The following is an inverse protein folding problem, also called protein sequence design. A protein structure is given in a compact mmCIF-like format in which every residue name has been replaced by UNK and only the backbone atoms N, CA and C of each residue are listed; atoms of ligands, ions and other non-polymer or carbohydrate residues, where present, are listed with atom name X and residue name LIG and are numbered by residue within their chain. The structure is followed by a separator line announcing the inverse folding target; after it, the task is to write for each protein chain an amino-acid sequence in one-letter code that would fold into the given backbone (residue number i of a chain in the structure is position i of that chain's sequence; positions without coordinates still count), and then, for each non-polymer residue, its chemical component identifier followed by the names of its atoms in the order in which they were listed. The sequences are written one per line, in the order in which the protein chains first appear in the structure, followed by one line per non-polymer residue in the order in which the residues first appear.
data_IF_002404100858
#
_entry.id   IF_002404100858
#
_cell.length_a   1.000
_cell.length_b   1.000
_cell.length_c   1.000
_cell.angle_alpha   90.00
_cell.angle_beta   90.00
_cell.angle_gamma   90.00
#
_symmetry.space_group_name_H-M   'P 1'
#
loop_
_entity.id
_entity.type
_entity.pdbx_description
1 polymer ?
#
# COMPACT_ATOMS: atom_id res chain seq x y z
N UNK A 1 -3.21 -30.47 7.06
CA UNK A 1 -3.70 -29.46 7.11
C UNK A 1 -5.11 -29.03 6.47
N UNK A 2 -6.47 -29.40 6.62
CA UNK A 2 -7.00 -28.77 5.54
C UNK A 2 -6.40 -27.53 4.53
N UNK A 3 -6.69 -27.78 3.22
CA UNK A 3 -5.93 -27.27 1.86
C UNK A 3 -6.85 -25.25 2.31
N UNK A 4 -6.08 -24.51 2.42
CA UNK A 4 -6.11 -23.07 2.56
C UNK A 4 -7.30 -23.22 1.28
N UNK A 5 -8.56 -23.49 0.76
CA UNK A 5 -9.14 -22.79 -0.16
C UNK A 5 -9.15 -21.79 -0.37
N UNK A 6 -9.55 -21.20 -1.89
CA UNK A 6 -9.33 -20.07 -2.49
C UNK A 6 -10.67 -19.80 -2.69
N UNK A 7 -11.49 -18.41 -2.80
CA UNK A 7 -12.56 -17.83 -2.83
C UNK A 7 -13.16 -18.97 -3.99
N UNK A 8 -14.57 -18.97 -3.66
CA UNK A 8 -14.71 -19.74 -5.02
C UNK A 8 -15.25 -18.55 -6.22
N UNK A 9 -15.19 -19.04 -7.27
CA UNK A 9 -15.44 -18.54 -8.65
C UNK A 9 -16.64 -18.82 -8.96
N UNK A 10 -17.11 -17.72 -9.75
CA UNK A 10 -18.71 -17.82 -10.53
C UNK A 10 -18.64 -16.84 -11.72
N UNK A 11 -19.26 -16.90 -12.46
CA UNK A 11 -19.37 -16.09 -13.78
C UNK A 11 -20.54 -15.26 -13.04
N UNK A 12 -19.93 -13.87 -13.95
CA UNK A 12 -20.84 -12.76 -13.86
C UNK A 12 -22.27 -12.87 -13.95
N UNK A 13 -22.65 -13.69 -15.09
CA UNK A 13 -24.55 -14.14 -15.39
C UNK A 13 -24.91 -15.26 -13.79
N UNK A 14 -23.96 -15.65 -13.50
CA UNK A 14 -24.84 -16.48 -12.66
C UNK A 14 -24.63 -15.88 -11.10
N UNK A 15 -24.02 -14.73 -11.22
CA UNK A 15 -24.25 -13.78 -9.49
C UNK A 15 -25.06 -12.47 -10.06
N UNK A 16 -25.89 -12.71 -11.45
CA UNK A 16 -26.98 -11.40 -12.13
C UNK A 16 -26.29 -9.96 -12.26
N UNK A 17 -24.98 -10.49 -12.49
CA UNK A 17 -23.98 -9.52 -13.62
C UNK A 17 -23.92 -9.38 -15.17
N UNK A 18 -23.62 -8.26 -15.91
CA UNK A 18 -23.39 -8.41 -16.98
C UNK A 18 -22.05 -8.44 -17.50
N UNK A 19 -21.91 -9.64 -17.84
CA UNK A 19 -20.11 -9.61 -18.59
C UNK A 19 -19.39 -8.65 -19.43
N UNK A 20 -20.59 -8.07 -20.18
CA UNK A 20 -20.06 -7.04 -21.32
C UNK A 20 -19.92 -5.70 -20.15
N UNK A 21 -20.70 -6.02 -19.19
CA UNK A 21 -20.45 -4.46 -18.09
C UNK A 21 -19.34 -4.32 -17.31
N UNK A 22 -18.66 -5.91 -17.05
CA UNK A 22 -17.59 -6.05 -16.19
C UNK A 22 -16.46 -5.57 -17.44
N UNK A 23 -16.53 -5.94 -18.77
CA UNK A 23 -15.29 -6.11 -19.62
C UNK A 23 -15.57 -4.32 -19.83
N UNK A 24 -17.12 -3.98 -19.95
CA UNK A 24 -16.56 -2.11 -19.97
C UNK A 24 -15.62 -1.52 -18.68
N UNK A 25 -16.07 -1.81 -17.63
CA UNK A 25 -15.32 -1.16 -16.54
C UNK A 25 -13.47 -1.91 -16.66
N UNK A 26 -13.43 -2.79 -16.83
CA UNK A 26 -11.41 -3.64 -17.54
C UNK A 26 -11.37 -2.62 -18.23
N UNK A 27 -11.83 -2.13 -19.61
CA UNK A 27 -11.50 -1.36 -20.93
C UNK A 27 -11.30 -0.06 -19.77
N UNK A 28 -12.37 0.54 -19.15
CA UNK A 28 -12.47 1.59 -18.50
C UNK A 28 -11.02 1.68 -17.73
N UNK A 29 -10.82 0.90 -16.60
CA UNK A 29 -9.49 0.91 -15.82
C UNK A 29 -8.09 0.70 -16.55
N UNK A 30 -8.33 0.08 -18.08
CA UNK A 30 -7.18 0.04 -18.94
C UNK A 30 -6.54 1.32 -19.61
N UNK A 31 -7.79 2.06 -20.07
CA UNK A 31 -7.64 3.34 -20.89
C UNK A 31 -7.62 4.26 -19.87
N UNK A 32 -7.87 4.33 -18.57
CA UNK A 32 -7.52 5.35 -17.33
C UNK A 32 -6.11 6.00 -17.30
N UNK A 33 -5.52 6.96 -16.77
CA UNK A 33 -4.71 7.60 -16.51
C UNK A 33 -3.56 6.91 -15.05
N UNK A 34 -4.33 6.60 -13.95
CA UNK A 34 -3.95 5.58 -13.29
C UNK A 34 -3.32 4.33 -14.28
N UNK A 35 -2.10 3.67 -13.42
CA UNK A 35 -1.25 2.38 -13.45
C UNK A 35 -2.24 1.21 -13.09
N UNK A 36 -3.00 0.78 -13.02
CA UNK A 36 -4.15 -0.65 -12.70
C UNK A 36 -2.33 -1.69 -13.11
N UNK A 37 -2.85 -2.79 -11.90
CA UNK A 37 -1.30 -3.62 -11.94
C UNK A 37 -2.54 -4.56 -11.50
N UNK A 38 -3.40 -4.75 -10.53
CA UNK A 38 -4.37 -5.84 -10.23
C UNK A 38 -5.66 -5.59 -10.04
N UNK A 39 -6.85 -6.39 -10.31
CA UNK A 39 -8.57 -6.47 -9.72
C UNK A 39 -8.87 -7.48 -9.40
N UNK A 40 -9.87 -7.56 -8.44
CA UNK A 40 -10.66 -8.87 -8.25
C UNK A 40 -11.61 -8.05 -7.69
N UNK A 41 -12.88 -8.37 -8.06
CA UNK A 41 -14.22 -8.10 -7.84
C UNK A 41 -14.78 -9.53 -7.13
N UNK A 42 -15.27 -9.42 -6.19
CA UNK A 42 -16.41 -10.14 -5.29
C UNK A 42 -17.52 -9.82 -5.59
N UNK A 43 -18.87 -10.59 -5.77
CA UNK A 43 -19.80 -10.62 -5.57
C UNK A 43 -20.60 -11.63 -4.98
N UNK A 44 -21.39 -11.58 -4.04
CA UNK A 44 -22.36 -12.69 -3.22
C UNK A 44 -21.39 -13.64 -2.65
N UNK A 45 -20.34 -13.39 -1.96
CA UNK A 45 -19.09 -14.24 -1.86
C UNK A 45 -18.39 -15.29 -2.99
N UNK A 46 -18.46 -14.75 -4.13
CA UNK A 46 -17.78 -15.02 -5.33
C UNK A 46 -17.03 -14.00 -5.96
N UNK A 47 -15.45 -14.48 -6.41
CA UNK A 47 -14.65 -14.02 -7.49
C UNK A 47 -15.33 -13.96 -8.69
N UNK A 48 -16.08 -12.96 -9.20
CA UNK A 48 -16.55 -12.90 -10.52
C UNK A 48 -15.74 -11.74 -11.46
N UNK A 49 -14.65 -11.41 -11.14
CA UNK A 49 -14.03 -10.82 -11.60
C UNK A 49 -12.56 -10.96 -11.23
N UNK A 50 -11.37 -11.37 -11.84
CA UNK A 50 -9.98 -11.22 -11.40
C UNK A 50 -8.60 -10.84 -12.88
N UNK A 51 -8.13 -9.70 -12.83
CA UNK A 51 -7.28 -9.02 -13.99
C UNK A 51 -5.95 -8.99 -13.32
N UNK A 52 -5.10 -8.61 -14.15
CA UNK A 52 -3.74 -8.79 -13.81
C UNK A 52 -2.79 -8.17 -15.14
N UNK A 53 -2.32 -7.35 -14.75
CA UNK A 53 -1.21 -6.11 -16.21
C UNK A 53 -0.05 -6.85 -15.70
N UNK A 54 -0.08 -7.78 -16.90
CA UNK A 54 1.21 -8.00 -17.25
C UNK A 54 2.65 -6.80 -17.04
N UNK A 55 3.76 -6.90 -16.77
CA UNK A 55 4.25 -8.21 -15.37
C UNK A 55 3.66 -8.48 -14.23
N UNK A 56 2.40 -7.89 -13.78
CA UNK A 56 2.27 -8.39 -12.63
C UNK A 56 1.18 -9.10 -12.32
N UNK A 57 1.41 -9.81 -11.30
CA UNK A 57 0.38 -11.06 -10.52
C UNK A 57 -0.86 -10.93 -9.74
N UNK A 58 -1.94 -11.34 -9.85
CA UNK A 58 -2.75 -11.30 -9.15
C UNK A 58 -2.06 -12.17 -7.32
N UNK A 59 -1.05 -13.01 -7.85
CA UNK A 59 -0.70 -14.44 -6.82
C UNK A 59 0.90 -13.81 -6.26
N UNK A 60 1.45 -12.67 -6.59
CA UNK A 60 2.24 -11.88 -5.91
C UNK A 60 2.02 -11.30 -4.60
N UNK A 61 2.73 -11.02 -3.68
CA UNK A 61 2.31 -10.05 -2.74
C UNK A 61 2.82 -8.86 -3.39
N UNK A 62 1.59 -7.92 -2.57
CA UNK A 62 1.73 -6.36 -2.78
C UNK A 62 1.93 -5.55 -1.65
N UNK A 63 2.81 -3.99 -1.56
CA UNK A 63 2.60 -3.46 -0.63
C UNK A 63 1.50 -2.78 -0.52
N UNK A 64 0.73 -2.82 0.50
CA UNK A 64 -0.81 -2.09 0.56
C UNK A 64 -0.98 -0.91 1.55
N UNK A 65 0.63 0.00 1.52
CA UNK A 65 0.51 0.76 2.21
C UNK A 65 -0.38 0.97 3.48
N UNK A 66 -1.68 2.04 3.61
CA UNK A 66 -2.24 2.37 4.34
C UNK A 66 -3.81 1.49 4.68
N UNK A 67 -3.68 0.56 3.40
CA UNK A 67 -4.66 -0.36 4.38
C UNK A 67 -3.98 -1.20 5.24
N UNK A 68 -3.34 -0.99 5.84
CA UNK A 68 -2.30 -1.92 6.81
C UNK A 68 -3.30 -1.64 7.99
N UNK A 69 -3.86 -0.27 8.02
CA UNK A 69 -4.76 0.45 8.99
C UNK A 69 -5.82 -0.23 9.53
N UNK A 70 -6.54 -0.82 8.29
CA UNK A 70 -7.86 -1.64 8.57
C UNK A 70 -7.62 -2.73 8.87
N UNK A 71 -6.34 -3.85 8.98
CA UNK A 71 -5.95 -4.50 9.45
C UNK A 71 -5.54 -4.77 11.55
N UNK A 72 -4.84 -3.69 11.40
CA UNK A 72 -4.27 -2.76 12.69
C UNK A 72 -5.29 -2.51 13.65
N UNK A 73 -6.89 -1.93 13.11
CA UNK A 73 -8.12 -1.76 13.69
C UNK A 73 -8.75 -2.80 14.32
N UNK A 74 -8.58 -4.05 12.81
CA UNK A 74 -9.31 -5.26 13.36
C UNK A 74 -8.21 -5.92 14.65
N UNK A 75 -6.92 -5.70 14.72
CA UNK A 75 -6.30 -6.49 15.97
C UNK A 75 -6.89 -5.59 17.29
N UNK A 76 -6.98 -4.56 17.28
CA UNK A 76 -7.48 -3.35 18.26
C UNK A 76 -9.16 -4.06 18.35
N UNK A 77 -10.14 -4.45 17.94
CA UNK A 77 -11.07 -4.91 17.90
C UNK A 77 -11.10 -6.12 18.64
N UNK A 78 -9.86 -6.97 17.88
CA UNK A 78 -9.79 -8.72 18.71
C UNK A 78 -9.29 -8.55 20.34
N UNK A 79 -8.51 -7.08 20.58
CA UNK A 79 -8.15 -7.12 21.90
C UNK A 79 -9.18 -6.45 22.75
N UNK A 80 -9.86 -5.53 22.46
CA UNK A 80 -11.22 -5.10 23.13
C UNK A 80 -12.16 -6.33 23.59
N UNK A 81 -12.53 -7.04 22.21
CA UNK A 81 -13.18 -8.24 22.39
C UNK A 81 -12.60 -9.26 24.04
N UNK A 82 -11.22 -9.25 23.94
CA UNK A 82 -10.36 -10.23 25.14
C UNK A 82 -10.39 -9.07 26.14
N UNK A 83 -10.95 -8.08 26.16
CA UNK A 83 -10.52 -7.35 27.28
C UNK A 83 -9.62 -6.53 28.06
N UNK A 84 -8.48 -6.91 26.53
CA UNK A 84 -7.51 -5.93 27.26
C UNK A 84 -7.13 -4.74 27.08
N UNK A 85 -7.95 -3.63 26.34
CA UNK A 85 -8.15 -2.36 26.18
C UNK A 85 -9.84 -2.04 26.29
N UNK A 86 -9.67 -0.47 26.30
CA UNK A 86 -11.03 -0.15 26.44
C UNK A 86 -10.54 1.31 25.20
N UNK A 87 -12.12 1.01 24.66
CA UNK A 87 -11.73 2.62 23.65
C UNK A 87 -11.45 3.69 24.03
N UNK A 88 -11.96 4.27 25.11
CA UNK A 88 -11.41 5.31 25.97
C UNK A 88 -10.25 5.55 27.55
N UNK A 89 -9.34 4.14 26.72
CA UNK A 89 -8.52 4.19 27.99
C UNK A 89 -7.31 5.44 27.17
N UNK A 90 -6.79 5.71 28.61
CA UNK A 90 -5.94 6.77 28.18
C UNK A 90 -4.11 6.16 27.63
N UNK A 91 -4.12 7.02 26.39
CA UNK A 91 -2.52 6.33 25.51
C UNK A 91 -1.25 6.48 26.45
N UNK A 92 -1.18 7.33 27.65
CA UNK A 92 -0.69 7.32 28.20
C UNK A 92 -0.12 6.16 29.25
N UNK A 93 -1.69 5.78 29.75
CA UNK A 93 -1.22 4.67 30.91
C UNK A 93 -0.52 3.24 30.21
N UNK A 94 -0.14 2.86 29.05
CA UNK A 94 0.30 1.74 28.19
C UNK A 94 1.35 2.27 28.23
N UNK A 95 2.12 3.39 28.74
CA UNK A 95 3.57 3.39 28.41
C UNK A 95 4.48 3.50 30.15
N UNK A 96 5.46 3.88 30.04
CA UNK A 96 6.50 3.87 30.93
C UNK A 96 7.23 5.25 31.29
N UNK A 97 7.37 5.41 32.80
CA UNK A 97 7.50 6.74 32.80
C UNK A 97 8.84 7.46 31.96
N UNK A 98 9.81 6.86 31.78
CA UNK A 98 10.63 7.40 30.72
C UNK A 98 10.67 7.45 29.44
N UNK A 99 9.36 6.97 29.05
CA UNK A 99 9.08 7.14 27.17
C UNK A 99 8.06 8.20 27.15
N UNK A 100 7.85 8.68 28.23
CA UNK A 100 7.11 9.81 28.53
C UNK A 100 7.77 11.02 28.41
N UNK A 101 7.39 12.45 27.89
CA UNK A 101 7.50 13.90 28.18
C UNK A 101 7.75 14.21 29.67
N UNK A 102 8.34 15.07 30.10
CA UNK A 102 8.90 15.29 31.36
C UNK A 102 7.58 16.40 31.99
N UNK A 103 6.79 16.89 30.88
CA UNK A 103 5.92 17.66 31.02
C UNK A 103 4.88 17.08 30.12
N UNK A 104 3.36 16.66 30.89
CA UNK A 104 2.69 15.53 30.36
C UNK A 104 1.27 16.61 29.89
N UNK A 105 1.12 16.95 28.81
CA UNK A 105 0.04 18.51 28.39
C UNK A 105 -1.17 18.17 28.86
N UNK A 106 -2.25 19.00 28.94
CA UNK A 106 -3.77 18.36 29.36
C UNK A 106 -4.35 17.75 27.85
N UNK A 107 -3.82 17.89 26.87
CA UNK A 107 -4.31 17.43 25.61
C UNK A 107 -3.79 16.29 25.48
N UNK A 108 -2.51 16.29 26.17
CA UNK A 108 -1.73 14.15 25.20
C UNK A 108 -2.47 13.69 26.67
N UNK A 109 -2.66 13.95 28.09
CA UNK A 109 -3.55 13.28 29.02
C UNK A 109 -4.72 12.93 28.83
N UNK A 110 -5.05 13.48 27.90
CA UNK A 110 -6.69 13.18 27.43
C UNK A 110 -6.67 12.52 26.26
N UNK A 111 -5.84 12.38 25.53
CA UNK A 111 -5.74 11.34 24.71
C UNK A 111 -6.30 10.24 24.96
N UNK A 112 -7.01 9.12 24.06
CA UNK A 112 -7.42 7.72 24.26
C UNK A 112 -6.64 6.94 22.87
N UNK A 113 -7.45 5.93 23.03
CA UNK A 113 -7.36 4.86 21.85
C UNK A 113 -8.33 5.10 21.24
N UNK A 114 -9.49 5.38 21.23
CA UNK A 114 -10.73 5.65 20.40
C UNK A 114 -10.07 7.57 19.23
N UNK A 115 -9.14 8.37 19.91
CA UNK A 115 -8.69 9.01 19.39
C UNK A 115 -7.57 8.98 18.28
N UNK A 116 -6.99 7.77 18.46
CA UNK A 116 -6.08 7.04 17.54
C UNK A 116 -6.68 6.56 16.78
N UNK A 117 -8.06 5.70 16.42
CA UNK A 117 -8.67 5.41 15.81
C UNK A 117 -8.93 6.12 15.05
N UNK A 118 -9.77 7.00 15.57
CA UNK A 118 -10.67 8.14 14.77
C UNK A 118 -9.76 9.30 14.03
N UNK A 119 -8.33 8.89 14.23
CA UNK A 119 -7.79 10.30 13.54
C UNK A 119 -7.67 11.47 14.31
N UNK A 120 -7.84 11.70 15.78
CA UNK A 120 -8.45 12.77 16.14
C UNK A 120 -7.32 13.22 17.06
N UNK A 121 -6.32 12.70 16.66
CA UNK A 121 -5.81 12.59 18.25
C UNK A 121 -4.89 14.40 19.10
N UNK A 122 -5.42 15.20 18.03
CA UNK A 122 -5.02 16.50 18.58
C UNK A 122 -3.45 17.37 17.96
N UNK A 123 -2.95 16.71 17.06
CA UNK A 123 -1.82 16.66 16.33
C UNK A 123 -2.39 17.84 14.74
N UNK A 124 -1.71 18.30 14.65
CA UNK A 124 -1.73 19.64 13.29
C UNK A 124 -1.37 19.05 12.00
N UNK A 125 -0.67 17.91 12.01
CA UNK A 125 0.14 17.45 10.97
C UNK A 125 0.06 15.80 11.39
N UNK A 126 0.51 14.85 10.09
CA UNK A 126 0.67 13.21 9.93
C UNK A 126 1.85 13.53 10.56
N UNK A 127 2.05 12.54 11.96
CA UNK A 127 3.64 12.41 12.94
C UNK A 127 4.42 11.72 12.38
N UNK A 128 4.28 10.59 11.05
CA UNK A 128 4.80 10.14 10.76
C UNK A 128 6.67 10.58 10.18
N UNK A 129 6.58 11.47 9.77
CA UNK A 129 7.83 12.34 9.15
C UNK A 129 8.65 12.38 10.58
N UNK A 130 8.60 13.07 11.56
CA UNK A 130 9.05 13.33 12.56
C UNK A 130 9.12 12.15 13.27
N UNK A 131 8.28 10.35 13.29
CA UNK A 131 8.99 9.47 13.92
C UNK A 131 9.37 8.84 13.08
N UNK A 132 10.13 9.29 11.65
CA UNK A 132 11.30 8.69 11.06
C UNK A 132 12.86 9.35 11.22
N UNK A 133 12.43 10.09 12.10
CA UNK A 133 14.10 10.83 12.53
C UNK A 133 14.48 10.00 13.29
N UNK A 134 14.26 8.92 14.34
CA UNK A 134 14.92 8.38 15.63
C UNK A 134 14.15 7.12 15.41
N UNK A 135 15.21 6.40 16.10
CA UNK A 135 14.96 4.93 16.64
C UNK A 135 13.65 4.62 17.66
N UNK A 136 13.61 5.75 18.08
CA UNK A 136 12.09 5.87 19.75
C UNK A 136 11.10 6.36 19.10
N UNK A 137 10.25 5.81 17.91
CA UNK A 137 9.13 6.44 17.48
C UNK A 137 7.92 6.59 18.61
N UNK A 138 7.62 5.33 19.57
CA UNK A 138 6.81 5.56 20.75
C UNK A 138 7.16 6.96 21.48
N UNK A 139 8.34 7.13 21.74
CA UNK A 139 8.82 8.42 22.89
C UNK A 139 8.83 9.61 22.07
N UNK A 140 8.90 9.67 21.12
CA UNK A 140 8.71 10.68 19.92
C UNK A 140 7.12 11.31 19.46
N UNK A 141 6.16 10.13 19.31
CA UNK A 141 4.99 10.26 19.19
C UNK A 141 4.68 10.99 20.54
N UNK A 142 4.62 10.55 21.81
CA UNK A 142 4.58 10.89 23.09
C UNK A 142 5.00 12.43 23.49
N UNK A 143 6.36 12.79 22.71
CA UNK A 143 7.03 14.57 23.07
C UNK A 143 6.61 15.26 21.78
N UNK A 144 5.81 15.01 21.13
CA UNK A 144 5.02 15.43 20.11
C UNK A 144 3.89 16.67 20.88
N UNK A 145 4.22 18.37 20.40
CA UNK A 145 2.74 18.79 20.38
C UNK A 145 1.96 18.13 20.15
N UNK A 146 0.49 18.45 21.43
CA UNK A 146 -0.62 18.21 20.86
C UNK A 146 -1.82 19.39 20.86
N UNK A 147 -1.31 20.36 20.00
CA UNK A 147 -2.00 21.43 19.50
C UNK A 147 -3.43 21.69 20.06
N UNK A 148 -4.37 20.91 19.44
CA UNK A 148 -5.92 20.79 19.80
C UNK A 148 -6.17 19.61 20.41
N UNK A 149 -7.57 20.33 21.53
CA UNK A 149 -7.87 18.67 21.93
C UNK A 149 -8.70 17.54 21.59
N UNK A 150 -7.85 16.60 21.61
CA UNK A 150 -8.50 14.89 21.51
C UNK A 150 -9.68 15.21 21.30
N UNK A 151 -10.29 14.33 19.94
CA UNK A 151 -11.03 14.35 19.52
C UNK A 151 -12.11 15.69 18.71
N UNK A 152 -11.61 16.71 18.69
CA UNK A 152 -12.06 17.95 17.69
C UNK A 152 -11.80 18.12 16.30
N UNK A 153 -10.75 17.51 16.01
CA UNK A 153 -10.21 18.07 14.75
C UNK A 153 -9.38 16.88 13.62
N UNK A 154 -10.09 16.60 12.73
CA UNK A 154 -9.69 15.05 12.09
C UNK A 154 -7.91 15.31 11.48
N UNK A 155 -7.00 14.84 11.87
CA UNK A 155 -5.98 15.14 10.71
C UNK A 155 -5.49 13.52 10.71
N UNK A 156 -5.36 12.99 9.54
CA UNK A 156 -4.86 11.73 9.15
C UNK A 156 -3.72 11.54 9.09
N UNK A 157 -3.51 10.24 10.27
CA UNK A 157 -1.63 10.81 11.21
C UNK A 157 -1.40 8.80 11.08
N UNK A 158 -0.36 8.44 10.15
CA UNK A 158 -0.06 7.49 10.43
C UNK A 158 1.09 6.80 11.86
N UNK A 159 1.20 7.96 12.53
CA UNK A 159 2.04 8.17 13.44
C UNK A 159 1.17 7.30 14.70
N UNK A 160 -0.26 7.61 14.61
CA UNK A 160 -1.54 7.35 15.64
C UNK A 160 -1.60 5.67 15.69
N UNK A 161 -1.80 5.11 14.38
CA UNK A 161 -2.10 3.79 14.30
C UNK A 161 -0.73 2.85 14.57
N UNK A 162 0.67 4.11 14.31
CA UNK A 162 1.74 3.18 15.19
C UNK A 162 1.75 2.90 16.57
N UNK A 163 1.03 3.89 16.98
CA UNK A 163 0.98 3.90 18.71
C UNK A 163 -0.34 2.47 19.02
N UNK A 164 -0.98 2.37 18.06
CA UNK A 164 -2.02 1.42 18.03
C UNK A 164 -1.59 -0.48 18.06
N UNK A 165 -0.77 0.07 17.38
CA UNK A 165 0.30 -1.42 17.58
C UNK A 165 1.34 -1.72 18.72
N UNK A 166 2.15 -0.27 18.94
CA UNK A 166 2.89 -0.43 20.20
C UNK A 166 1.56 -0.76 21.13
N UNK A 167 0.52 0.22 21.43
CA UNK A 167 -0.41 -0.19 22.38
C UNK A 167 -0.45 -2.27 22.46
N UNK A 168 -0.95 -2.45 21.37
CA UNK A 168 -1.25 -4.01 21.59
C UNK A 168 -0.06 -4.73 21.65
N UNK A 169 1.10 -4.96 21.15
CA UNK A 169 2.63 -5.18 21.51
C UNK A 169 2.49 -5.42 23.14
N UNK A 170 2.52 -3.98 23.73
CA UNK A 170 3.07 -3.93 25.01
C UNK A 170 1.71 -5.10 25.94
N UNK A 171 0.30 -4.80 25.58
CA UNK A 171 -0.64 -5.65 26.73
C UNK A 171 -0.39 -7.05 25.99
N UNK A 172 0.20 -7.81 25.17
CA UNK A 172 -0.14 -8.64 24.46
C UNK A 172 1.13 -9.77 24.66
N UNK A 173 2.47 -8.37 24.83
CA UNK A 173 3.79 -9.47 24.69
C UNK A 173 4.27 -9.67 23.31
N UNK A 174 2.68 -9.60 22.06
CA UNK A 174 2.96 -10.26 20.65
C UNK A 174 3.12 -8.98 20.14
N UNK A 175 3.89 -8.82 18.94
CA UNK A 175 4.12 -8.05 17.57
C UNK A 175 2.25 -7.98 16.76
N UNK A 176 1.77 -6.77 16.63
CA UNK A 176 0.74 -6.70 16.03
C UNK A 176 0.68 -7.89 15.05
N UNK A 177 1.22 -8.15 14.31
CA UNK A 177 1.53 -9.42 12.62
C UNK A 177 1.22 -10.80 13.35
N UNK A 178 1.96 -10.92 14.70
CA UNK A 178 2.13 -12.09 15.32
C UNK A 178 0.55 -12.23 16.45
N UNK A 179 -0.13 -11.39 16.54
CA UNK A 179 -1.23 -11.37 17.29
C UNK A 179 -2.22 -11.68 16.62
N UNK A 180 -1.84 -11.33 15.18
CA UNK A 180 -3.19 -10.87 14.11
C UNK A 180 -2.85 -12.49 13.68
N UNK A 181 -1.77 -13.34 13.17
CA UNK A 181 -1.72 -14.45 12.55
C UNK A 181 -2.18 -15.61 12.79
N UNK A 182 -2.65 -16.25 14.07
CA UNK A 182 -3.49 -16.89 14.51
C UNK A 182 -5.08 -17.13 14.41
N UNK A 183 -5.08 -15.57 14.95
CA UNK A 183 -6.82 -14.33 14.99
C UNK A 183 -6.94 -14.15 13.66
N UNK A 184 -6.23 -14.23 12.40
CA UNK A 184 -6.94 -13.19 11.45
C UNK A 184 -6.05 -14.00 10.03
N UNK A 185 -5.30 -13.85 9.78
CA UNK A 185 -4.18 -15.09 9.19
C UNK A 185 -4.26 -15.56 8.27
N UNK A 186 -4.24 -16.84 9.77
CA UNK A 186 -4.41 -18.45 9.40
C UNK A 186 -5.52 -18.75 9.03
N UNK A 187 -6.96 -18.52 9.69
CA UNK A 187 -8.19 -18.63 9.55
C UNK A 187 -8.62 -18.04 8.28
N UNK A 188 -8.15 -16.91 7.73
CA UNK A 188 -8.39 -16.82 6.36
C UNK A 188 -7.70 -17.36 5.45
N UNK A 189 -6.51 -18.48 5.78
CA UNK A 189 -5.63 -19.08 5.00
C UNK A 189 -4.83 -17.88 4.13
N UNK A 190 -4.24 -16.80 4.96
CA UNK A 190 -3.13 -16.37 4.23
C UNK A 190 -2.33 -16.39 5.06
N UNK A 191 -0.79 -16.77 3.81
CA UNK A 191 0.52 -17.64 4.29
C UNK A 191 1.30 -16.92 3.87
N UNK A 192 1.17 -16.15 3.29
CA UNK A 192 2.10 -15.43 2.51
C UNK A 192 2.46 -13.96 2.92
N UNK A 193 1.98 -13.48 3.83
CA UNK A 193 1.65 -12.24 4.67
C UNK A 193 3.10 -11.87 4.80
N UNK A 194 3.44 -10.61 4.87
CA UNK A 194 4.47 -9.80 5.66
C UNK A 194 4.12 -8.35 6.35
N UNK A 195 5.32 -7.95 7.22
CA UNK A 195 4.56 -6.48 7.66
C UNK A 195 6.01 -6.30 8.26
N UNK A 196 5.95 -4.81 8.15
CA UNK A 196 7.31 -4.55 8.12
C UNK A 196 7.42 -3.81 9.70
N UNK A 197 8.95 -3.96 10.41
CA UNK A 197 8.53 -3.71 11.55
C UNK A 197 9.61 -2.44 11.98
N UNK A 198 9.42 -1.83 12.51
CA UNK A 198 10.13 -1.10 13.28
C UNK A 198 11.96 -1.11 13.93
N UNK A 199 12.24 -0.08 13.80
CA UNK A 199 13.83 -0.18 14.98
C UNK A 199 13.79 -0.26 15.96
N UNK A 200 12.09 -0.28 16.41
CA UNK A 200 11.83 -0.72 18.20
C UNK A 200 11.15 -2.01 18.12
N UNK A 201 11.62 -2.47 17.21
CA UNK A 201 11.16 -4.01 17.30
C UNK A 201 9.67 -4.61 17.48
N UNK A 202 8.98 -2.84 16.51
CA UNK A 202 7.10 -3.17 16.65
C UNK A 202 6.80 -2.93 15.13
N UNK A 203 6.49 -3.66 14.86
CA UNK A 203 5.07 -4.02 13.74
C UNK A 203 4.49 -2.73 13.44
N UNK A 204 4.97 -1.82 12.23
CA UNK A 204 4.43 -0.90 11.92
C UNK A 204 2.89 -0.02 11.89
N UNK A 205 2.49 -1.27 11.71
CA UNK A 205 0.30 -1.38 11.78
C UNK A 205 -0.08 0.25 10.69
N UNK A 206 0.76 1.29 10.73
CA UNK A 206 -0.06 2.10 9.81
C UNK A 206 0.23 2.10 8.18
N UNK A 207 1.39 1.18 7.77
CA UNK A 207 1.38 0.94 6.33
C UNK A 207 2.35 -0.39 6.68
N UNK A 208 3.15 -0.66 5.80
CA UNK A 208 4.24 -2.22 5.38
C UNK A 208 3.68 -3.62 5.44
N UNK A 209 2.21 -3.79 5.20
CA UNK A 209 1.87 -4.57 5.35
C UNK A 209 2.43 -5.23 3.37
N UNK A 210 2.51 -6.46 3.14
CA UNK A 210 2.40 -7.08 1.94
C UNK A 210 1.73 -8.48 1.83
N UNK A 211 0.73 -8.44 0.76
CA UNK A 211 -0.02 -9.76 0.66
C UNK A 211 -0.68 -10.08 -0.69
N UNK A 212 -1.04 -10.92 -1.40
CA UNK A 212 -1.75 -11.02 -2.44
C UNK A 212 -2.68 -10.75 -2.52
N UNK A 213 -2.96 -10.36 -3.59
CA UNK A 213 -4.84 -9.83 -4.30
C UNK A 213 -5.40 -10.66 -3.85
N UNK A 214 -5.90 -11.74 -3.75
CA UNK A 214 -6.63 -12.79 -2.96
C UNK A 214 -6.70 -12.96 -1.87
N UNK A 215 -5.20 -12.62 -1.00
CA UNK A 215 -5.50 -12.66 0.10
C UNK A 215 -6.14 -11.06 0.92
N UNK A 216 -6.33 -9.86 -0.26
CA UNK A 216 -7.11 -8.86 0.39
C UNK A 216 -8.65 -9.07 0.40
N UNK A 217 -8.99 -10.16 -0.97
CA UNK A 217 -9.98 -10.31 -1.13
C UNK A 217 -10.75 -10.86 -0.40
N UNK A 218 -9.93 -12.04 0.59
CA UNK A 218 -10.78 -12.93 1.37
C UNK A 218 -10.81 -11.36 2.31
N UNK A 219 -9.91 -10.92 3.08
CA UNK A 219 -10.30 -9.66 4.16
C UNK A 219 -11.77 -8.72 3.53
N UNK A 220 -12.00 -8.40 2.38
CA UNK A 220 -12.83 -7.98 2.00
C UNK A 220 -14.21 -8.46 1.77
N UNK A 221 -14.31 -9.66 1.63
CA UNK A 221 -15.11 -11.06 2.61
C UNK A 221 -15.19 -10.84 3.70
N UNK A 222 -14.63 -10.36 4.64
CA UNK A 222 -14.50 -11.05 5.91
C UNK A 222 -15.41 -9.33 6.74
N UNK A 223 -15.05 -8.43 6.12
CA UNK A 223 -15.74 -7.16 6.32
C UNK A 223 -17.33 -7.18 5.96
N UNK A 224 -17.31 -7.67 4.40
CA UNK A 224 -18.74 -7.87 3.97
C UNK A 224 -19.42 -8.77 4.61
N UNK A 225 -19.10 -9.79 5.22
CA UNK A 225 -19.81 -10.84 6.27
C UNK A 225 -19.53 -10.59 7.58
N UNK A 226 -19.03 -8.79 7.81
CA UNK A 226 -19.46 -8.13 9.51
C UNK A 226 -18.30 -9.09 10.70
N UNK A 227 -17.45 -9.45 9.82
CA UNK A 227 -16.14 -10.48 10.54
C UNK A 227 -17.02 -12.16 11.09
N UNK A 228 -17.67 -12.51 9.99
CA UNK A 228 -17.95 -13.85 10.04
C UNK A 228 -17.20 -14.44 8.94
N UNK A 229 -16.39 -16.15 9.36
CA UNK A 229 -15.50 -16.63 7.67
C UNK A 229 -16.52 -17.88 8.40
N UNK A 230 -16.21 -19.04 7.27
CA UNK A 230 -16.98 -20.09 6.85
C UNK A 230 -17.70 -20.72 8.21
N UNK A 231 -18.84 -19.70 8.47
CA UNK A 231 -19.64 -19.99 9.54
C UNK A 231 -19.13 -19.60 11.38
N UNK A 232 -18.12 -19.00 11.09
CA UNK A 232 -17.63 -18.76 12.62
C UNK A 232 -17.09 -16.99 12.55
N UNK A 233 -17.46 -16.78 13.80
CA UNK A 233 -17.06 -15.56 14.75
C UNK A 233 -15.69 -15.16 14.19
N UNK A 234 -14.67 -14.45 13.75
CA UNK A 234 -13.21 -13.86 14.19
C UNK A 234 -12.76 -12.90 14.38
N UNK A 235 -13.58 -12.18 13.91
CA UNK A 235 -14.12 -10.71 14.88
C UNK A 235 -15.61 -10.21 15.06
N UNK A 236 -15.69 -9.90 16.18
CA UNK A 236 -16.90 -8.92 16.43
C UNK A 236 -17.38 -8.52 15.69
N UNK A 237 -19.10 -9.07 15.19
CA UNK A 237 -20.06 -8.01 14.75
C UNK A 237 -20.30 -6.60 14.96
N UNK A 238 -20.51 -6.04 15.86
CA UNK A 238 -20.39 -5.12 16.91
C UNK A 238 -18.89 -4.12 16.65
N UNK A 239 -17.93 -4.56 16.28
CA UNK A 239 -16.12 -4.19 16.12
C UNK A 239 -16.50 -3.50 14.22
N UNK A 240 -16.90 -4.40 13.62
CA UNK A 240 -16.80 -3.78 12.22
C UNK A 240 -18.24 -3.00 12.12
N UNK A 241 -19.26 -3.19 12.80
CA UNK A 241 -20.37 -1.89 12.60
C UNK A 241 -19.88 -0.59 12.36
N UNK A 242 -18.92 -0.60 14.18
CA UNK A 242 -18.72 0.48 14.73
C UNK A 242 -17.54 1.05 14.09
N UNK A 243 -16.40 0.25 13.55
CA UNK A 243 -14.88 0.78 12.50
C UNK A 243 -15.45 0.93 11.42
N UNK A 244 -16.39 0.86 10.63
CA UNK A 244 -17.20 0.89 9.32
C UNK A 244 -17.78 2.04 8.84
N UNK A 245 -18.43 2.65 10.19
CA UNK A 245 -19.69 3.86 10.80
C UNK A 245 -18.58 5.00 10.44
N UNK A 246 -19.84 5.37 10.64
CA UNK A 246 -18.92 7.38 10.04
C UNK A 246 -18.74 8.12 11.92
N UNK A 247 -17.63 8.10 12.41
CA UNK A 247 -17.52 8.06 13.92
C UNK A 247 -16.81 9.64 14.15
N UNK A 248 -16.45 10.10 13.10
CA UNK A 248 -15.97 11.75 12.82
C UNK A 248 -15.93 12.55 11.90
N UNK A 249 -16.37 13.15 11.43
CA UNK A 249 -16.02 14.17 10.20
C UNK A 249 -14.81 14.76 9.97
N UNK A 250 -14.92 14.38 8.28
CA UNK A 250 -13.76 14.92 7.73
C UNK A 250 -13.72 15.58 6.41
N UNK A 251 -14.73 16.60 6.66
CA UNK A 251 -15.61 17.23 5.35
C UNK A 251 -14.23 18.58 4.37
N UNK A 252 -13.31 18.70 5.77
CA UNK A 252 -12.23 19.32 4.89
C UNK A 252 -11.37 19.13 4.00
N UNK A 253 -11.29 17.21 3.59
CA UNK A 253 -10.73 16.81 2.63
C UNK A 253 -11.10 17.35 1.26
N UNK A 254 -9.86 17.26 0.66
CA UNK A 254 -10.16 17.55 -1.02
C UNK A 254 -11.22 17.20 -2.07
N UNK A 255 -10.86 15.74 -1.72
CA UNK A 255 -11.65 14.99 -2.59
C UNK A 255 -12.74 14.59 -1.80
N UNK A 256 -14.00 14.33 -3.01
CA UNK A 256 -15.74 14.11 -2.51
C UNK A 256 -15.55 13.02 -1.56
N UNK A 257 -14.79 11.72 -1.94
CA UNK A 257 -15.09 10.20 -1.31
C UNK A 257 -13.99 10.35 -0.60
N UNK A 258 -13.13 11.19 0.27
CA UNK A 258 -12.96 11.53 1.76
C UNK A 258 -13.48 12.59 2.53
N UNK A 259 -14.50 12.80 2.00
CA UNK A 259 -15.45 14.08 2.96
C UNK A 259 -16.28 13.40 4.05
N UNK A 260 -16.69 11.60 3.28
CA UNK A 260 -17.91 11.23 3.76
C UNK A 260 -17.82 11.15 5.50
N UNK A 261 -16.45 10.86 5.66
CA UNK A 261 -16.46 11.17 7.07
C UNK A 261 -15.33 9.55 7.64
N UNK A 262 -14.87 9.21 8.86
CA UNK A 262 -14.01 8.38 8.88
C UNK A 262 -14.34 7.76 10.31
N UNK A 263 -13.94 6.31 10.16
CA UNK A 263 -14.33 5.43 11.15
C UNK A 263 -13.13 4.46 12.09
N UNK A 264 -13.26 4.14 12.48
CA UNK A 264 -11.84 3.28 13.44
C UNK A 264 -10.99 2.59 12.09
N UNK A 265 -10.08 3.49 11.37
CA UNK A 265 -9.06 3.20 10.65
C UNK A 265 -9.66 2.95 8.88
N UNK A 266 -11.10 2.97 9.14
CA UNK A 266 -11.90 3.01 7.64
C UNK A 266 -12.20 4.48 7.07
N UNK A 267 -12.05 4.89 5.35
CA UNK A 267 -12.87 5.80 5.19
C UNK A 267 -13.87 5.71 4.71
N UNK A 268 -15.14 6.34 4.82
CA UNK A 268 -16.60 6.39 4.47
C UNK A 268 -16.71 6.91 3.22
N UNK A 269 -16.87 6.40 1.80
CA UNK A 269 -17.54 6.60 0.30
C UNK A 269 -18.68 7.13 -0.15
N UNK A 270 -18.71 7.60 -0.86
CA UNK A 270 -20.02 8.01 -1.43
C UNK A 270 -20.51 6.84 -1.58
N UNK A 271 -22.03 6.95 -1.80
CA UNK A 271 -22.39 5.16 -2.49
C UNK A 271 -23.12 4.09 -1.49
N UNK A 272 -22.86 4.83 0.02
CA UNK A 272 -22.72 3.93 1.21
C UNK A 272 -21.51 2.75 1.67
N UNK A 273 -20.55 3.39 0.76
CA UNK A 273 -19.43 2.80 0.84
C UNK A 273 -18.37 3.41 1.83
N UNK A 274 -17.39 1.83 2.06
CA UNK A 274 -16.15 1.99 3.20
C UNK A 274 -15.17 1.34 2.45
N UNK A 275 -14.14 2.06 3.09
CA UNK A 275 -13.06 0.82 2.39
C UNK A 275 -11.48 1.41 3.23
N UNK A 276 -10.29 0.47 3.19
CA UNK A 276 -9.48 0.81 3.44
C UNK A 276 -8.27 1.26 1.92
N UNK A 277 -7.75 2.41 2.42
CA UNK A 277 -6.99 2.87 1.26
C UNK A 277 -5.41 3.08 1.46
N UNK A 278 -4.68 2.44 0.35
CA UNK A 278 -3.14 2.63 0.62
C UNK A 278 -2.71 3.50 -0.26
N UNK A 279 -1.76 4.32 -0.41
CA UNK A 279 -0.82 5.00 -0.95
C UNK A 279 -0.64 4.73 -2.45
N UNK A 280 -0.71 5.95 -3.42
CA UNK A 280 -0.89 4.87 -4.60
C UNK A 280 -1.96 4.56 -5.49
N UNK A 281 -3.33 4.00 -4.83
CA UNK A 281 -4.53 3.69 -5.44
C UNK A 281 -4.46 1.83 -4.87
N UNK A 282 -3.90 1.78 -3.46
CA UNK A 282 -4.39 0.54 -3.50
C UNK A 282 -5.59 0.33 -2.51
N UNK A 283 -6.21 -0.57 -2.55
CA UNK A 283 -8.17 -0.36 -2.06
C UNK A 283 -8.30 -1.86 -2.15
N UNK A 284 -8.80 -1.92 -0.70
CA UNK A 284 -10.22 -2.78 -0.35
C UNK A 284 -11.48 -1.80 -0.10
N UNK A 285 -12.45 -1.69 -1.11
CA UNK A 285 -13.11 -1.09 -1.51
C UNK A 285 -14.58 -2.13 -1.11
N UNK A 286 -15.26 -1.37 0.29
CA UNK A 286 -16.58 -2.40 0.25
C UNK A 286 -18.19 -2.22 -0.07
N UNK A 287 -18.96 -2.38 -0.91
CA UNK A 287 -20.08 -1.52 -1.59
C UNK A 287 -21.21 -2.52 -0.77
N UNK A 288 -21.48 -2.44 0.24
CA UNK A 288 -22.26 -3.74 1.18
C UNK A 288 -23.97 -3.37 0.72
N UNK A 289 -24.39 -2.59 -0.13
CA UNK A 289 -25.65 -2.59 -0.78
C UNK A 289 -25.73 -3.61 -2.18
N UNK A 290 -24.51 -3.78 -2.25
CA UNK A 290 -24.77 -4.45 -3.83
C UNK A 290 -23.84 -6.09 -3.27
N UNK A 291 -23.88 -6.58 -1.87
CA UNK A 291 -23.22 -7.64 -1.70
C UNK A 291 -21.96 -7.96 -2.45
N UNK A 292 -20.76 -6.76 -2.74
CA UNK A 292 -19.81 -6.47 -3.33
C UNK A 292 -18.49 -6.04 -2.73
N UNK A 293 -17.10 -6.66 -2.80
CA UNK A 293 -16.20 -6.03 -2.39
C UNK A 293 -15.00 -6.14 -3.84
N UNK A 294 -14.27 -4.72 -3.73
CA UNK A 294 -13.64 -4.64 -4.54
C UNK A 294 -12.03 -4.14 -4.53
N UNK A 295 -11.12 -5.11 -5.26
CA UNK A 295 -9.69 -4.92 -4.42
C UNK A 295 -9.24 -4.34 -6.23
N UNK A 296 -8.50 -3.17 -5.45
CA UNK A 296 -7.36 -2.88 -6.58
C UNK A 296 -6.06 -2.85 -6.44
N UNK A 297 -5.00 -3.34 -7.31
CA UNK A 297 -3.39 -2.58 -7.08
C UNK A 297 -3.18 -1.49 -7.83
N UNK A 298 -2.62 -0.63 -7.57
CA UNK A 298 -2.17 0.54 -9.13
C UNK A 298 -0.87 1.28 -8.59
N UNK A 299 -1.11 1.93 -9.50
CA UNK A 299 0.29 3.15 -9.19
C UNK A 299 -0.60 4.74 -9.83
N UNK A 300 -0.56 5.22 -8.47
CA UNK A 300 -1.07 6.47 -9.29
C UNK A 300 -0.86 7.66 -8.49
N UNK A 301 -0.47 9.00 -8.88
CA UNK A 301 -0.69 10.30 -7.70
C UNK A 301 -2.38 10.40 -7.68
N UNK A 302 -3.12 10.66 -8.61
CA UNK A 302 -4.98 10.39 -8.86
C UNK A 302 -5.37 8.97 -8.15
N UNK A 303 -6.12 8.95 -6.98
CA UNK A 303 -6.46 8.19 -6.26
C UNK A 303 -7.59 8.23 -6.23
N UNK A 304 -8.32 9.41 -6.80
CA UNK A 304 -9.99 9.94 -7.16
C UNK A 304 -10.40 9.48 -8.42
N UNK A 305 -9.36 8.87 -9.48
CA UNK A 305 -9.58 8.73 -11.00
C UNK A 305 -9.92 7.34 -10.60
N UNK A 306 -9.35 6.36 -10.00
CA UNK A 306 -9.93 5.06 -9.81
C UNK A 306 -11.24 5.18 -9.36
N UNK A 307 -11.51 5.62 -8.19
CA UNK A 307 -12.79 5.87 -7.52
C UNK A 307 -14.11 6.16 -8.78
N UNK A 308 -13.57 7.53 -9.59
CA UNK A 308 -14.69 8.05 -10.34
C UNK A 308 -15.04 6.72 -11.73
N UNK A 309 -13.88 6.20 -12.13
CA UNK A 309 -13.91 5.18 -12.48
C UNK A 309 -15.19 3.87 -12.17
N UNK A 310 -14.89 3.43 -10.54
CA UNK A 310 -15.52 2.70 -10.20
C UNK A 310 -17.07 3.15 -10.19
N UNK A 311 -17.55 4.56 -10.29
CA UNK A 311 -18.94 5.08 -9.64
C UNK A 311 -19.30 5.25 -11.00
N UNK A 312 -18.48 5.36 -12.39
CA UNK A 312 -19.08 5.32 -13.93
C UNK A 312 -19.22 4.04 -14.68
N UNK A 313 -18.82 3.17 -14.30
CA UNK A 313 -18.42 1.48 -14.70
C UNK A 313 -18.92 0.27 -14.40
N UNK A 314 -18.46 0.58 -13.02
CA UNK A 314 -19.10 -0.49 -11.67
C UNK A 314 -19.97 -0.41 -10.77
N UNK A 315 -20.42 0.57 -10.45
CA UNK A 315 -22.00 0.46 -9.72
C UNK A 315 -22.93 0.58 -10.80
N UNK A 316 -22.88 1.32 -12.28
CA UNK A 316 -23.79 1.04 -13.05
C UNK A 316 -24.12 -0.31 -13.39
N UNK A 317 -22.97 -1.18 -13.72
CA UNK A 317 -22.75 -2.83 -14.14
C UNK A 317 -23.39 -3.73 -12.26
N UNK A 318 -23.07 -3.07 -11.23
CA UNK A 318 -23.73 -3.73 -10.07
C UNK A 318 -25.33 -3.35 -9.75
N UNK A 319 -25.84 -2.74 -10.70
CA UNK A 319 -27.18 -1.52 -10.70
C UNK A 319 -28.08 -2.23 -11.41
N UNK A 320 -27.08 -3.47 -12.78
CA UNK A 320 -28.21 -3.85 -13.78
C UNK A 320 -28.47 -2.57 -14.74
N UNK A 321 -27.79 -1.80 -15.01
CA UNK A 321 -27.68 -1.01 -16.59
C UNK A 321 -27.35 -1.67 -17.27
N UNK A 322 -27.90 -1.20 -18.71
CA UNK A 322 -27.53 -1.77 -19.70
C UNK A 322 -26.13 -0.75 -20.24
N UNK A 323 -25.42 -1.73 -20.24
CA UNK A 323 -23.85 -0.84 -20.54
C UNK A 323 -23.63 -1.52 -22.49
N UNK A 324 -23.18 -0.46 -23.12
CA UNK A 324 -22.72 -0.67 -24.92
C UNK A 324 -21.53 -1.75 -24.64
N UNK A 325 -21.65 -2.59 -24.80
CA UNK A 325 -20.29 -3.21 -24.97
C UNK A 325 -19.29 -2.73 -25.82
N UNK A 326 -18.37 -3.33 -25.23
CA UNK A 326 -16.98 -2.52 -25.79
C UNK A 326 -15.72 -3.49 -26.24
N UNK A 327 -15.04 -4.07 -27.40
CA UNK A 327 -14.15 -4.88 -27.22
C UNK A 327 -13.14 -4.74 -26.56
N UNK A 328 -13.14 -5.82 -25.59
CA UNK A 328 -11.68 -5.42 -24.69
C UNK A 328 -10.16 -6.32 -25.38
N UNK A 329 -9.58 -5.89 -25.03
CA UNK A 329 -8.41 -6.14 -25.16
C UNK A 329 -7.44 -7.73 -24.78
N UNK A 330 -7.26 -8.57 -25.74
CA UNK A 330 -7.04 -9.84 -25.55
C UNK A 330 -6.42 -9.85 -24.07
N UNK A 331 -4.97 -9.49 -24.00
CA UNK A 331 -4.12 -9.14 -22.84
C UNK A 331 -3.83 -7.92 -22.42
N UNK A 332 -4.05 -7.79 -20.78
CA UNK A 332 -3.85 -6.81 -20.32
C UNK A 332 -2.35 -6.58 -20.19
N UNK A 333 -1.70 -6.01 -20.45
CA UNK A 333 -0.26 -5.69 -20.30
C UNK A 333 0.11 -4.11 -19.97
N UNK A 334 1.28 -3.59 -19.29
CA UNK A 334 1.88 -2.95 -18.93
C UNK A 334 3.59 -2.63 -20.12
N UNK A 335 3.84 -2.93 -21.22
CA UNK A 335 4.74 -3.26 -22.42
C UNK A 335 6.03 -2.81 -21.64
N UNK A 336 7.16 -2.93 -21.92
CA UNK A 336 8.42 -2.96 -22.12
C UNK A 336 8.28 -1.46 -22.77
N UNK A 337 9.19 -0.32 -22.39
CA UNK A 337 9.02 0.63 -23.49
C UNK A 337 9.98 0.26 -25.01
N UNK A 338 9.88 1.09 -25.74
CA UNK A 338 10.10 0.38 -26.74
C UNK A 338 11.02 1.94 -27.68
N UNK A 339 12.20 1.41 -28.37
CA UNK A 339 12.82 2.51 -28.88
C UNK A 339 14.24 1.89 -29.59
N UNK A 340 15.27 2.74 -29.74
CA UNK A 340 16.72 1.69 -30.16
C UNK A 340 17.19 0.77 -29.53
N UNK A 341 17.77 0.26 -30.26
CA UNK A 341 18.90 -0.36 -28.75
C UNK A 341 19.88 0.65 -28.19
N UNK A 342 19.98 0.29 -27.01
CA UNK A 342 20.83 0.58 -26.00
C UNK A 342 22.28 0.84 -26.90
N UNK A 343 23.05 2.49 -27.19
CA UNK A 343 24.13 2.43 -27.05
C UNK A 343 25.37 1.62 -26.16
N UNK A 344 25.88 0.70 -26.12
CA UNK A 344 26.86 0.61 -25.66
C UNK A 344 27.67 1.81 -24.71
N UNK A 345 28.70 1.46 -23.33
CA UNK A 345 28.94 2.41 -22.47
C UNK A 345 30.34 2.01 -22.70
N UNK A 346 31.30 2.81 -22.07
CA UNK A 346 32.78 2.54 -21.93
C UNK A 346 33.12 1.24 -21.33
N UNK A 347 32.34 0.26 -20.17
CA UNK A 347 32.69 -0.84 -19.21
C UNK A 347 33.29 0.25 -18.20
N UNK A 348 33.13 1.37 -17.98
CA UNK A 348 34.19 2.17 -16.69
C UNK A 348 32.52 1.98 -15.71
N UNK A 349 32.94 1.96 -14.30
CA UNK A 349 31.70 2.10 -13.06
C UNK A 349 31.77 3.44 -13.22
N UNK A 350 31.06 4.37 -12.54
CA UNK A 350 30.28 5.31 -12.63
C UNK A 350 30.32 5.41 -11.06
N UNK A 351 30.56 5.92 -10.31
CA UNK A 351 30.24 6.09 -8.23
C UNK A 351 29.56 7.21 -8.03
N UNK A 352 28.64 7.14 -7.79
CA UNK A 352 27.70 8.50 -6.91
C UNK A 352 27.75 8.73 -5.39
N UNK A 353 28.00 9.81 -4.95
CA UNK A 353 27.91 9.78 -3.76
C UNK A 353 26.75 9.79 -2.75
N UNK A 354 26.21 9.58 -1.57
CA UNK A 354 25.45 9.77 -1.05
C UNK A 354 23.79 10.18 -1.39
N UNK A 355 22.94 9.82 -2.02
CA UNK A 355 22.01 10.18 -2.46
C UNK A 355 20.26 9.19 -1.99
N UNK A 356 19.29 10.23 -2.15
CA UNK A 356 17.99 9.63 -1.61
C UNK A 356 17.74 8.55 -2.54
N UNK A 357 17.73 8.15 -3.48
CA UNK A 357 17.30 7.39 -4.19
C UNK A 357 18.38 6.06 -3.87
N UNK A 358 19.53 6.89 -3.11
CA UNK A 358 19.83 5.15 -2.39
C UNK A 358 20.94 4.35 -4.33
N UNK A 359 21.16 4.92 -5.02
CA UNK A 359 21.89 4.69 -5.93
C UNK A 359 23.49 4.84 -6.15
N UNK A 360 24.53 4.13 -5.67
CA UNK A 360 25.69 3.97 -5.22
C UNK A 360 26.62 3.75 -6.27
N UNK A 361 26.41 2.93 -7.47
CA UNK A 361 27.04 2.98 -9.31
C UNK A 361 26.40 2.55 -9.97
N UNK A 362 26.75 2.93 -11.63
CA UNK A 362 25.80 2.66 -12.89
C UNK A 362 27.61 2.17 -13.24
N UNK A 363 27.36 1.37 -14.36
CA UNK A 363 28.64 0.62 -15.09
C UNK A 363 27.17 0.12 -16.69
N UNK A 364 27.91 0.70 -17.46
CA UNK A 364 27.31 0.77 -18.78
C UNK A 364 28.50 0.20 -19.75
N UNK A 365 27.55 -1.50 -20.24
CA UNK A 365 28.81 -2.02 -21.36
C UNK A 365 28.97 -1.99 -22.81
N UNK A 366 29.74 -2.88 -23.21
CA UNK A 366 30.26 -1.56 -24.72
C UNK A 366 28.86 -2.93 -25.57
N UNK A 367 28.57 -4.02 -25.16
CA UNK A 367 27.37 -4.79 -25.37
C UNK A 367 25.80 -4.05 -25.39
N UNK A 368 25.75 -3.19 -24.58
CA UNK A 368 23.96 -2.23 -24.51
C UNK A 368 23.70 -2.83 -23.21
N UNK A 369 24.62 -3.03 -22.52
CA UNK A 369 23.88 -3.47 -20.71
C UNK A 369 24.03 -2.46 -19.67
N UNK A 370 23.57 -2.32 -19.17
CA UNK A 370 23.45 -1.27 -18.00
C UNK A 370 23.31 -2.52 -16.47
N UNK A 371 24.34 -2.02 -15.78
CA UNK A 371 24.21 -2.66 -14.33
C UNK A 371 24.21 -1.40 -13.46
N UNK A 372 23.29 -1.28 -12.46
CA UNK A 372 22.42 -0.23 -11.65
C UNK A 372 23.24 -0.96 -10.11
N UNK A 373 23.48 -0.10 -9.07
CA UNK A 373 24.07 -0.96 -8.08
C UNK A 373 23.21 0.07 -6.56
N UNK A 374 22.45 -0.84 -6.48
CA UNK A 374 21.88 0.26 -5.20
C UNK A 374 21.59 -0.35 -3.87
N UNK A 375 21.70 0.46 -2.81
CA UNK A 375 21.73 -0.06 -1.34
C UNK A 375 20.21 -1.03 -0.96
N UNK A 376 20.72 -1.97 -0.33
CA UNK A 376 19.09 -2.37 -0.15
C UNK A 376 18.62 -1.86 1.05
N UNK A 377 17.59 -2.75 1.16
CA UNK A 377 16.22 -1.84 2.48
C UNK A 377 17.03 -2.05 3.23
N UNK A 378 17.47 -2.88 4.13
CA UNK A 378 18.82 -2.77 5.27
C UNK A 378 19.81 -2.15 4.82
N UNK A 379 19.97 -0.99 5.22
CA UNK A 379 21.29 -0.04 5.09
C UNK A 379 22.70 -0.89 5.75
N UNK A 380 22.90 -1.58 6.62
CA UNK A 380 23.48 -2.57 7.08
C UNK A 380 23.58 -4.16 6.51
N UNK A 381 23.02 -4.30 5.68
CA UNK A 381 22.90 -5.53 4.60
C UNK A 381 24.40 -5.94 3.97
N UNK A 382 24.67 -6.50 3.60
CA UNK A 382 25.63 -7.26 2.92
C UNK A 382 26.35 -6.80 1.47
N UNK A 383 26.17 -5.03 1.15
CA UNK A 383 26.70 -4.46 0.45
C UNK A 383 25.57 -4.44 -1.21
N UNK A 384 25.71 -3.06 -1.65
CA UNK A 384 24.71 -2.73 -2.72
C UNK A 384 24.58 -3.95 -3.69
N UNK A 385 23.22 -3.88 -3.93
CA UNK A 385 22.38 -5.10 -4.90
C UNK A 385 22.64 -4.92 -6.54
N UNK A 386 22.61 -5.31 -7.53
CA UNK A 386 22.51 -5.06 -8.47
C UNK A 386 21.57 -5.52 -9.15
N UNK A 387 21.61 -4.39 -10.28
CA UNK A 387 19.92 -4.77 -11.08
C UNK A 387 20.20 -4.13 -12.81
N UNK A 388 20.30 -5.24 -13.45
CA UNK A 388 20.80 -5.12 -14.59
C UNK A 388 19.65 -5.15 -15.64
N UNK A 389 19.89 -4.38 -16.87
CA UNK A 389 18.85 -3.47 -17.70
C UNK A 389 19.88 -3.92 -19.06
N UNK A 390 19.16 -4.17 -19.67
CA UNK A 390 19.30 -4.70 -21.26
C UNK A 390 17.95 -4.17 -22.08
N UNK A 391 18.25 -3.96 -23.63
CA UNK A 391 17.32 -3.96 -24.53
C UNK A 391 16.43 -4.52 -25.25
N UNK A 392 15.48 -4.81 -25.32
CA UNK A 392 14.46 -5.78 -25.49
C UNK A 392 13.24 -6.14 -24.81
N UNK A 393 12.61 -7.26 -24.48
CA UNK A 393 11.78 -7.36 -23.31
C UNK A 393 11.88 -7.39 -22.22
N UNK A 394 11.00 -7.50 -21.43
CA UNK A 394 10.70 -7.56 -19.37
C UNK A 394 11.91 -8.48 -19.32
N UNK A 395 13.08 -8.32 -18.99
CA UNK A 395 14.10 -9.42 -17.84
C UNK A 395 13.89 -9.43 -16.66
N UNK A 396 12.94 -10.24 -15.92
CA UNK A 396 12.81 -10.56 -14.74
C UNK A 396 14.33 -11.04 -13.94
N UNK A 397 14.40 -10.31 -12.55
CA UNK A 397 14.97 -10.92 -11.55
C UNK A 397 14.92 -10.30 -10.39
N UNK A 398 15.58 -10.99 -9.13
CA UNK A 398 14.84 -10.57 -8.06
C UNK A 398 15.86 -9.18 -7.39
N UNK A 399 15.29 -8.45 -6.26
CA UNK A 399 16.49 -7.42 -5.72
C UNK A 399 15.66 -7.29 -4.62
N UNK A 400 16.98 -6.99 -3.86
CA UNK A 400 16.92 -6.39 -1.91
C UNK A 400 16.83 -4.90 -2.39
N UNK A 401 17.32 -4.34 -3.27
CA UNK A 401 17.15 -2.89 -3.50
C UNK A 401 16.17 -1.82 -4.16
N UNK A 402 15.59 -0.81 -3.56
CA UNK A 402 14.75 -0.46 -3.29
C UNK A 402 15.14 1.57 -3.72
N UNK A 403 14.81 1.49 -4.75
CA UNK A 403 14.85 3.44 -5.51
C UNK A 403 14.08 3.77 -4.42
N UNK A 404 14.40 4.86 -3.81
CA UNK A 404 13.75 5.63 -2.48
C UNK A 404 13.03 5.05 -1.45
N UNK A 405 13.44 4.78 -0.60
CA UNK A 405 13.33 4.06 1.12
C UNK A 405 12.98 3.11 0.98
N UNK A 406 12.87 2.53 2.26
CA UNK A 406 12.75 1.70 3.42
C UNK A 406 10.79 1.20 3.43
N UNK A 407 9.81 1.18 2.41
CA UNK A 407 8.25 0.85 2.89
C UNK A 407 8.43 -0.36 1.64
N UNK A 408 9.52 -0.87 1.67
CA UNK A 408 9.76 -2.16 0.33
C UNK A 408 9.89 -3.51 1.09
N UNK A 409 8.99 -4.80 0.83
CA UNK A 409 9.91 -5.63 1.39
C UNK A 409 10.96 -6.23 0.89
N UNK A 410 11.94 -7.37 2.03
CA UNK A 410 13.40 -7.20 1.70
C UNK A 410 13.53 -7.74 0.64
N UNK A 411 13.24 -8.46 0.07
CA UNK A 411 13.34 -9.41 -1.56
C UNK A 411 12.39 -9.08 -2.19
N UNK A 412 12.78 -8.46 -3.51
CA UNK A 412 11.34 -8.29 -4.09
C UNK A 412 11.55 -8.93 -5.76
N UNK A 413 10.47 -9.03 -6.57
CA UNK A 413 10.87 -8.73 -7.85
C UNK A 413 11.04 -8.02 -8.65
N UNK A 414 11.58 -8.14 -9.65
CA UNK A 414 11.59 -6.66 -10.41
C UNK A 414 11.80 -7.19 -12.20
N UNK A 415 11.40 -6.43 -12.76
CA UNK A 415 11.81 -6.55 -14.40
C UNK A 415 12.11 -5.11 -14.46
N UNK A 416 13.04 -5.56 -15.42
CA UNK A 416 13.76 -4.67 -15.97
C UNK A 416 13.82 -4.45 -18.17
N UNK A 417 14.06 -3.14 -18.65
CA UNK A 417 14.39 -3.35 -20.24
C UNK A 417 15.25 -1.65 -20.14
N UNK A 418 15.69 -1.68 -21.38
CA UNK A 418 16.72 -0.64 -21.54
C UNK A 418 16.18 -0.11 -23.25
N UNK A 419 16.45 0.79 -23.15
CA UNK A 419 16.49 1.61 -24.80
C UNK A 419 17.48 2.86 -25.20
N UNK A 420 17.93 3.00 -26.37
CA UNK A 420 18.52 4.06 -26.79
C UNK A 420 17.90 5.32 -26.70
N UNK A 421 18.02 6.91 -26.50
CA UNK A 421 17.04 7.95 -26.74
C UNK A 421 18.21 8.55 -26.76
N UNK A 422 18.71 8.85 -28.16
CA UNK A 422 19.81 9.74 -28.65
C UNK A 422 21.22 9.62 -28.01
N UNK A 423 21.93 10.29 -27.07
CA UNK A 423 22.92 9.67 -26.16
C UNK A 423 23.33 9.10 -25.45
N UNK A 424 21.59 8.60 -24.78
CA UNK A 424 21.34 8.44 -23.39
C UNK A 424 20.70 7.13 -23.68
N UNK A 425 21.32 6.16 -22.61
CA UNK A 425 20.82 4.80 -22.23
C UNK A 425 19.51 5.07 -21.26
N UNK A 426 18.76 4.46 -21.43
CA UNK A 426 17.56 4.93 -20.65
C UNK A 426 16.94 3.33 -20.39
N UNK A 427 16.96 2.87 -18.84
CA UNK A 427 16.64 2.16 -18.09
C UNK A 427 16.04 2.79 -17.52
N UNK A 428 14.38 1.37 -17.54
CA UNK A 428 13.49 1.07 -16.77
C UNK A 428 13.26 -0.35 -15.95
N UNK A 429 13.22 0.35 -14.74
CA UNK A 429 13.13 -0.71 -13.73
C UNK A 429 11.54 -0.77 -12.72
N UNK A 430 10.88 -1.92 -13.20
CA UNK A 430 9.18 -2.18 -12.31
C UNK A 430 9.86 -3.08 -11.12
N UNK A 431 9.10 -2.54 -9.58
CA UNK A 431 9.12 -3.36 -8.77
C UNK A 431 7.90 -3.93 -8.61
N UNK A 432 8.10 -5.25 -8.86
CA UNK A 432 6.41 -5.79 -9.28
C UNK A 432 5.70 -6.28 -7.55
N UNK A 433 6.44 -6.03 -6.70
CA UNK A 433 5.82 -5.76 -5.53
C UNK A 433 5.27 -5.21 -4.69
N UNK A 434 5.26 -3.80 -5.76
CA UNK A 434 5.28 -2.46 -5.16
C UNK A 434 4.82 -1.47 -5.91
N UNK A 435 3.95 -0.28 -6.14
CA UNK A 435 3.59 0.61 -7.38
C UNK A 435 5.14 1.50 -8.25
N UNK A 436 5.81 1.01 -7.46
CA UNK A 436 7.45 1.86 -7.89
C UNK A 436 7.83 1.29 -9.14
N UNK A 437 8.00 2.37 -9.99
CA UNK A 437 8.96 2.27 -11.31
C UNK A 437 9.43 3.21 -11.73
N UNK A 438 11.13 2.88 -11.94
CA UNK A 438 11.97 4.19 -12.37
C UNK A 438 12.59 4.10 -13.87
N UNK A 439 12.55 5.29 -14.50
CA UNK A 439 13.17 5.43 -15.74
C UNK A 439 14.55 6.41 -15.15
N UNK A 440 15.69 5.59 -15.69
CA UNK A 440 17.03 6.31 -15.45
C UNK A 440 17.54 6.47 -17.05
N UNK A 441 17.18 7.89 -17.21
CA UNK A 441 18.32 8.18 -18.33
C UNK A 441 19.69 8.37 -18.37
N UNK A 442 21.16 7.58 -18.43
CA UNK A 442 22.15 7.75 -18.11
C UNK A 442 22.85 8.56 -19.40
N UNK A 443 23.88 9.62 -19.31
CA UNK A 443 24.35 10.20 -20.60
C UNK A 443 26.17 10.17 -19.93
N UNK A 444 27.19 10.11 -20.55
CA UNK A 444 28.44 9.98 -20.15
C UNK A 444 29.02 11.05 -20.93
N UNK A 445 29.64 12.23 -20.69
CA UNK A 445 30.29 13.29 -21.02
C UNK A 445 31.90 13.86 -20.00
N UNK A 446 32.62 14.17 -21.10
CA UNK A 446 33.74 14.43 -20.43
C UNK A 446 34.64 13.45 -18.87
N UNK A 447 34.63 12.41 -19.07
CA UNK A 447 34.55 11.28 -17.67
C UNK A 447 33.50 11.44 -16.62
N UNK A 448 32.39 11.58 -16.90
CA UNK A 448 31.38 11.91 -16.00
C UNK A 448 30.05 11.90 -16.33
N UNK A 449 29.52 10.33 -15.68
CA UNK A 449 28.06 10.08 -15.98
C UNK A 449 26.73 11.28 -15.10
N UNK A 450 25.75 11.85 -15.99
CA UNK A 450 24.37 12.14 -15.44
C UNK A 450 23.64 11.52 -15.52
N UNK A 451 22.40 11.05 -14.67
CA UNK A 451 21.59 10.32 -14.85
C UNK A 451 20.05 10.90 -14.25
N UNK A 452 19.31 11.48 -15.15
CA UNK A 452 18.11 11.40 -15.08
C UNK A 452 16.99 10.73 -14.39
N UNK A 453 16.74 11.23 -13.10
CA UNK A 453 15.50 9.62 -12.83
C UNK A 453 14.54 10.28 -12.02
N UNK A 454 13.78 9.70 -13.12
CA UNK A 454 12.33 9.97 -13.05
C UNK A 454 11.50 8.46 -12.50
N UNK A 455 10.43 8.99 -11.52
CA UNK A 455 9.95 7.99 -11.06
C UNK A 455 8.38 8.34 -11.42
N UNK A 456 7.50 7.32 -11.35
CA UNK A 456 6.26 7.10 -11.93
C UNK A 456 5.13 7.90 -10.47
N UNK A 457 5.67 7.68 -9.28
CA UNK A 457 5.29 8.07 -8.01
C UNK A 457 6.10 7.95 -7.26
N UNK A 458 5.90 9.01 -6.05
CA UNK A 458 6.65 9.03 -4.55
C UNK A 458 6.10 9.86 -3.45
N UNK A 459 6.99 9.72 -2.32
CA UNK A 459 6.12 10.82 -1.50
C UNK A 459 7.32 11.68 -1.61
N UNK A 460 8.12 11.68 -1.69
CA UNK A 460 9.12 12.68 -2.37
C UNK A 460 9.17 13.20 -3.86
N UNK A 461 10.36 14.39 -4.42
CA UNK A 461 10.32 14.57 -5.95
C UNK A 461 10.39 13.00 -6.61
N UNK A 462 9.30 13.15 -7.77
CA UNK A 462 9.60 13.02 -8.84
C UNK A 462 10.48 12.59 -10.05
N UNK A 463 11.12 13.86 -9.59
CA UNK A 463 12.08 14.09 -10.70
C UNK A 463 13.83 14.46 -9.73
N UNK A 464 14.51 13.82 -10.32
CA UNK A 464 16.25 14.62 -9.81
C UNK A 464 17.07 13.86 -10.78
N UNK A 465 18.23 14.52 -10.39
CA UNK A 465 19.61 14.72 -11.54
C UNK A 465 20.62 14.31 -10.98
N UNK A 466 21.12 12.99 -11.05
CA UNK A 466 22.79 12.59 -9.72
C UNK A 466 23.38 12.63 -11.02
N UNK A 467 24.99 13.21 -10.53
CA UNK A 467 26.27 13.27 -11.52
C UNK A 467 27.16 12.42 -10.66
N UNK A 468 27.84 11.64 -11.51
CA UNK A 468 28.78 10.98 -10.75
C UNK A 468 29.96 12.00 -10.45
N UNK A 469 30.83 11.21 -9.25
CA UNK A 469 32.10 11.91 -8.48
C UNK A 469 33.19 11.63 -9.73
#
# INVERSE_FOLDING_TARGET
MPGVSSLPRSTPEDQGLSGAALDAFVVALDESEPEIQTVMLLQHGHVVLEEEWSPYRLADPHLLFSVSKSFTSTGVGLAIDAGLLALDDKVISFFEADELPETISDNLAAMTVRHLLTMTTGHSEDTVAALSRDRRMVKIFLGLDVDHEPGTVFVYNSGATYMLSAILQRLTGERLFDYLKPRLFEPLGITEATWQVSREGITVGGWGLSINTESLAKFGQLLLQHGAWEGKQLVPAEWYEAATSKQVPNDHQENPDWQQGYGFQFWRGRNNTYRGDGAFGQFVMILPDHDAALIVTSATGDMQAIVDTVWDHLLPALEGKEVTPVARPDRLELPPPTGPAPTGGDGQTYRFAENIVGLTAVRLDPDGTGTFSLLGVERDSDGPTEIVCAGGDWREQSSNGVLLDAVAPEVQRVVTSAYGDGDAFVATIRWLETPFVARLACRTADGQMTIDVNLNVSFGPTELTLTSE
#
